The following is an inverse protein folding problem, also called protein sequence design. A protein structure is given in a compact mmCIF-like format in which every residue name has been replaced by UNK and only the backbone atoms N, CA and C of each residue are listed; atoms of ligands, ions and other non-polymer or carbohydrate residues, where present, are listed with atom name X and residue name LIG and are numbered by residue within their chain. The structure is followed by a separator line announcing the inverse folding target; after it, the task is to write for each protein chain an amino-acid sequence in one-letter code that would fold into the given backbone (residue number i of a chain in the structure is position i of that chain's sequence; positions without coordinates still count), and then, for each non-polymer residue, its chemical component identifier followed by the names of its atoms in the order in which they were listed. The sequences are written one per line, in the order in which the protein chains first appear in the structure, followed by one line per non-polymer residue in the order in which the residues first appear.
data_IF_808211187389
#
_entry.id   IF_808211187389
#
_cell.length_a   1.000
_cell.length_b   1.000
_cell.length_c   1.000
_cell.angle_alpha   90.00
_cell.angle_beta   90.00
_cell.angle_gamma   90.00
#
_symmetry.space_group_name_H-M   'P 1'
#
loop_
_entity.id
_entity.type
_entity.pdbx_description
1 polymer ?
#
# COMPACT_ATOMS: atom_id res chain seq x y z
N UNK A 1 12.34 15.27 17.57
CA UNK A 1 11.19 14.23 16.43
C UNK A 1 12.04 13.20 16.71
N UNK A 2 11.30 11.88 16.53
CA UNK A 2 12.40 10.84 16.06
C UNK A 2 11.89 10.50 14.91
N UNK A 3 13.40 10.77 14.37
CA UNK A 3 13.32 9.83 12.75
C UNK A 3 13.52 8.50 12.86
N UNK A 4 12.43 7.96 12.02
CA UNK A 4 12.68 6.56 11.47
C UNK A 4 13.48 6.52 10.99
N UNK A 5 14.54 5.50 11.20
CA UNK A 5 15.55 5.10 9.93
C UNK A 5 15.20 3.77 10.10
N UNK A 6 15.08 3.28 8.28
CA UNK A 6 14.82 1.98 7.92
C UNK A 6 15.45 1.19 8.19
N UNK A 7 15.63 0.15 8.74
CA UNK A 7 16.78 -1.00 8.67
C UNK A 7 16.85 -1.75 7.30
N UNK A 8 17.78 -1.75 6.64
CA UNK A 8 18.38 -2.56 5.58
C UNK A 8 18.61 -4.01 5.86
N UNK A 9 17.98 -5.32 5.29
CA UNK A 9 17.86 -6.34 5.56
C UNK A 9 19.15 -6.88 4.55
N UNK A 10 19.72 -7.59 3.96
CA UNK A 10 20.12 -8.83 3.60
C UNK A 10 19.25 -9.90 3.03
N UNK A 11 19.04 -10.42 2.18
CA UNK A 11 18.28 -11.36 2.25
C UNK A 11 18.82 -12.58 1.42
N UNK A 12 18.60 -13.74 2.28
CA UNK A 12 19.45 -15.05 1.75
C UNK A 12 18.19 -15.68 1.10
N UNK A 13 18.10 -15.49 -0.02
CA UNK A 13 16.71 -15.94 -0.78
C UNK A 13 15.88 -15.05 -1.69
N UNK A 14 15.05 -15.51 -2.31
CA UNK A 14 14.16 -14.54 -3.10
C UNK A 14 13.04 -13.77 -1.92
N UNK A 15 12.64 -12.83 -2.04
CA UNK A 15 12.14 -11.90 -0.84
C UNK A 15 10.27 -12.61 -0.86
N UNK A 16 9.70 -13.14 -2.26
CA UNK A 16 8.54 -13.41 -1.80
C UNK A 16 8.58 -14.69 -1.31
N UNK A 17 9.21 -15.49 -0.76
CA UNK A 17 9.84 -17.04 0.08
C UNK A 17 9.71 -16.23 1.84
N UNK A 18 10.92 -15.38 1.54
CA UNK A 18 10.89 -14.63 2.45
C UNK A 18 9.61 -14.28 3.40
N UNK A 19 8.99 -13.22 2.82
CA UNK A 19 7.50 -13.16 3.34
C UNK A 19 6.89 -13.92 3.48
N UNK A 20 6.88 -15.14 2.54
CA UNK A 20 5.83 -16.58 2.87
C UNK A 20 6.09 -17.08 4.31
N UNK A 21 6.88 -17.28 4.59
CA UNK A 21 7.56 -18.20 5.69
C UNK A 21 7.56 -17.46 6.72
N UNK A 22 7.67 -16.02 6.91
CA UNK A 22 7.18 -15.02 8.03
C UNK A 22 5.81 -14.62 8.16
N UNK A 23 4.68 -14.85 7.19
CA UNK A 23 3.25 -14.74 6.64
C UNK A 23 3.14 -13.43 7.13
N UNK A 24 4.30 -12.35 6.15
CA UNK A 24 4.16 -11.44 5.64
C UNK A 24 3.54 -11.04 4.17
N UNK A 25 3.36 -12.19 3.17
CA UNK A 25 3.10 -11.90 1.85
C UNK A 25 1.49 -12.20 2.04
N UNK A 26 1.37 -11.68 0.73
CA UNK A 26 -0.31 -11.85 0.42
C UNK A 26 -0.43 -12.92 -0.42
N UNK A 27 0.95 -14.09 -0.53
CA UNK A 27 0.65 -15.10 -1.34
C UNK A 27 0.87 -14.89 -2.72
N UNK A 28 1.16 -13.98 -3.09
CA UNK A 28 1.18 -13.56 -4.51
C UNK A 28 3.31 -13.20 -4.61
N UNK A 29 3.52 -12.91 -6.11
CA UNK A 29 4.90 -12.23 -6.09
C UNK A 29 4.92 -10.88 -5.81
N UNK A 30 6.05 -10.16 -5.28
CA UNK A 30 6.33 -9.00 -5.11
C UNK A 30 7.36 -8.27 -5.69
N UNK A 31 7.74 -7.12 -5.82
CA UNK A 31 8.47 -6.45 -5.99
C UNK A 31 9.68 -5.87 -5.18
N UNK A 32 10.92 -5.92 -5.47
CA UNK A 32 11.64 -5.99 -3.90
C UNK A 32 11.53 -4.37 -3.33
N UNK A 33 11.36 -3.38 -2.48
CA UNK A 33 11.58 -2.23 -2.14
C UNK A 33 12.60 -2.11 -1.75
N UNK A 34 13.57 -1.17 -3.00
CA UNK A 34 14.89 -1.19 -3.04
C UNK A 34 14.68 0.84 -2.32
N UNK A 35 15.45 1.17 -1.77
CA UNK A 35 15.73 2.46 -1.59
C UNK A 35 15.39 3.34 -2.99
N UNK A 36 16.01 3.36 -3.84
CA UNK A 36 15.66 3.89 -5.28
C UNK A 36 14.46 3.62 -5.59
N UNK A 37 13.47 2.61 -5.61
CA UNK A 37 12.41 2.25 -5.45
C UNK A 37 10.84 3.08 -4.99
N UNK A 38 11.61 3.12 -3.93
CA UNK A 38 11.30 3.90 -2.65
C UNK A 38 10.95 5.49 -2.78
N UNK A 39 12.09 6.01 -2.98
CA UNK A 39 12.23 7.07 -3.42
C UNK A 39 11.49 7.69 -4.53
N UNK A 40 11.44 6.70 -5.62
CA UNK A 40 10.47 7.39 -6.80
C UNK A 40 9.07 7.09 -6.57
N UNK A 41 8.59 6.79 -5.40
CA UNK A 41 7.26 6.74 -5.02
C UNK A 41 7.21 8.16 -4.28
N UNK A 42 8.25 8.13 -3.20
CA UNK A 42 7.58 9.45 -2.66
C UNK A 42 8.07 10.77 -2.89
N UNK A 43 8.87 10.84 -4.33
CA UNK A 43 8.75 12.18 -5.17
C UNK A 43 7.65 12.61 -6.20
N UNK A 44 6.20 11.77 -5.78
CA UNK A 44 4.72 11.74 -6.45
C UNK A 44 4.11 12.26 -4.64
N UNK A 45 4.45 12.81 -4.02
CA UNK A 45 3.63 13.19 -2.70
C UNK A 45 4.88 14.09 -1.91
N UNK A 46 4.00 15.21 -1.75
CA UNK A 46 4.76 16.13 -0.73
C UNK A 46 4.36 15.77 1.12
N UNK A 47 5.88 16.65 1.77
CA UNK A 47 5.72 16.10 3.02
C UNK A 47 6.83 15.62 3.08
N UNK A 48 7.02 15.41 5.21
CA UNK A 48 7.97 14.84 5.78
C UNK A 48 8.15 12.92 4.97
N UNK A 49 8.93 12.32 4.71
CA UNK A 49 8.83 10.90 4.59
C UNK A 49 8.33 10.12 5.84
N UNK A 50 8.66 10.42 6.81
CA UNK A 50 8.99 10.12 8.21
C UNK A 50 7.66 10.97 9.56
N UNK A 51 7.22 11.41 8.40
CA UNK A 51 5.77 12.41 9.58
C UNK A 51 4.60 11.14 10.01
N UNK A 52 4.43 10.97 10.80
CA UNK A 52 3.06 9.96 11.19
C UNK A 52 1.65 11.06 10.57
N UNK A 53 1.29 10.17 10.01
CA UNK A 53 0.02 10.39 9.48
C UNK A 53 -1.11 10.10 10.13
N UNK A 54 -1.32 8.77 10.37
CA UNK A 54 -2.22 8.48 10.91
C UNK A 54 -1.84 6.87 11.80
N UNK A 55 -2.94 6.36 12.42
CA UNK A 55 -2.43 4.78 13.06
C UNK A 55 -3.79 3.99 12.42
N UNK A 56 -3.08 2.73 11.98
CA UNK A 56 -4.20 1.53 11.86
C UNK A 56 -4.47 0.93 12.74
N UNK A 57 -5.48 0.02 12.66
CA UNK A 57 -6.32 -0.74 13.83
C UNK A 57 -6.28 -1.61 12.84
N UNK A 58 -5.80 -3.09 13.72
CA UNK A 58 -6.26 -3.30 15.09
C UNK A 58 -4.92 -3.11 15.84
N UNK A 59 -3.69 -3.14 15.32
CA UNK A 59 -2.48 -2.92 16.43
C UNK A 59 -1.84 -1.92 16.50
N UNK A 60 -3.02 -0.92 16.25
CA UNK A 60 -2.75 0.82 16.28
C UNK A 60 -1.13 1.29 15.86
N UNK A 61 -0.66 0.48 14.55
CA UNK A 61 0.84 0.44 13.95
C UNK A 61 0.76 1.70 13.31
N UNK A 62 2.13 2.27 12.98
CA UNK A 62 2.37 3.88 12.87
C UNK A 62 2.47 3.85 10.98
N UNK A 63 1.96 4.96 10.67
CA UNK A 63 1.69 5.02 8.79
C UNK A 63 2.28 6.62 8.85
N UNK A 64 3.30 6.31 8.15
CA UNK A 64 4.27 7.24 7.36
C UNK A 64 4.20 7.14 6.31
N UNK A 65 4.57 8.21 5.15
CA UNK A 65 4.69 7.80 3.70
C UNK A 65 5.43 6.78 3.22
N UNK A 66 7.09 6.93 4.13
CA UNK A 66 7.83 5.98 3.81
C UNK A 66 7.05 4.40 3.71
N UNK A 67 6.19 4.09 4.74
CA UNK A 67 5.76 2.78 5.05
C UNK A 67 4.73 2.54 3.97
N UNK A 68 4.00 3.76 3.43
CA UNK A 68 3.23 3.66 2.40
C UNK A 68 3.92 3.43 0.93
N UNK A 69 5.20 3.81 1.16
CA UNK A 69 6.07 3.47 -0.55
C UNK A 69 6.40 2.22 -0.38
N UNK A 70 6.85 1.59 0.76
CA UNK A 70 7.49 0.37 0.75
C UNK A 70 6.05 -0.79 0.14
N UNK A 71 5.08 -0.23 0.77
CA UNK A 71 3.78 -1.45 0.14
C UNK A 71 3.46 -0.95 -1.26
N UNK A 72 3.86 0.20 -1.50
CA UNK A 72 2.68 0.32 -2.84
C UNK A 72 4.07 -0.06 -3.79
N UNK A 73 5.58 -0.61 -3.32
CA UNK A 73 6.45 -1.20 -4.20
C UNK A 73 6.29 -2.56 -4.54
N UNK A 74 6.10 -3.00 -2.77
CA UNK A 74 5.68 -4.31 -2.40
C UNK A 74 4.46 -4.80 -3.69
N UNK A 75 4.07 -4.14 -4.08
CA UNK A 75 2.47 -4.49 -4.64
C UNK A 75 2.72 -4.30 -6.00
N UNK A 76 3.61 -3.51 -6.56
CA UNK A 76 4.00 -3.42 -7.77
C UNK A 76 3.73 -2.21 -8.40
N UNK A 77 2.97 -1.29 -7.66
CA UNK A 77 2.60 0.00 -8.28
C UNK A 77 3.45 0.71 -9.20
N UNK A 78 2.92 1.55 -9.78
CA UNK A 78 3.57 2.68 -10.42
C UNK A 78 3.83 3.80 -9.77
N UNK A 79 5.01 4.48 -9.73
CA UNK A 79 5.08 5.51 -8.93
C UNK A 79 4.01 6.97 -9.24
N UNK A 80 3.41 7.13 -10.15
CA UNK A 80 2.15 7.35 -10.40
C UNK A 80 0.85 7.29 -9.89
N UNK A 81 0.38 6.48 -9.78
CA UNK A 81 -0.38 5.98 -8.62
C UNK A 81 -0.66 6.00 -7.11
N UNK A 82 0.76 6.55 -6.74
CA UNK A 82 1.54 6.66 -4.91
C UNK A 82 0.68 7.37 -4.95
N UNK A 83 0.03 8.54 -5.46
CA UNK A 83 -1.18 10.01 -4.56
C UNK A 83 -2.18 9.26 -4.14
N UNK A 84 -3.37 8.00 -4.71
CA UNK A 84 -4.28 7.11 -4.59
C UNK A 84 -4.27 6.66 -3.44
N UNK A 85 -3.22 5.60 -3.54
CA UNK A 85 -2.17 4.68 -2.38
C UNK A 85 -2.49 5.43 -0.54
N UNK A 86 -1.81 6.24 -1.13
CA UNK A 86 -2.10 7.70 0.44
C UNK A 86 -3.55 7.72 0.30
N UNK A 87 -4.41 8.20 -0.19
CA UNK A 87 -5.61 9.20 -0.06
C UNK A 87 -6.43 7.75 0.74
N UNK A 88 -6.26 6.35 -0.18
CA UNK A 88 -6.93 5.25 0.21
C UNK A 88 -6.54 5.01 1.50
N UNK A 89 -5.61 4.82 1.54
CA UNK A 89 -5.35 4.08 3.92
C UNK A 89 -5.29 5.57 4.58
N UNK A 90 -5.46 6.91 4.34
CA UNK A 90 -5.98 7.87 4.74
C UNK A 90 -7.91 8.18 5.03
N UNK A 91 -7.82 7.48 3.81
CA UNK A 91 -9.91 7.35 4.43
C UNK A 91 -9.63 5.84 4.82
N UNK A 92 -9.14 5.16 5.00
CA UNK A 92 -9.52 4.22 5.76
C UNK A 92 -9.18 4.13 7.16
N UNK A 93 -8.08 5.29 7.44
CA UNK A 93 -7.95 5.52 9.03
C UNK A 93 -9.15 6.06 9.51
N UNK A 94 -10.19 6.68 8.66
CA UNK A 94 -11.28 7.18 9.16
C UNK A 94 -11.77 6.61 10.20
N UNK A 95 -12.64 6.90 11.35
CA UNK A 95 -13.17 6.58 12.50
C UNK A 95 -14.90 5.54 11.95
N UNK A 96 -15.49 6.17 10.83
CA UNK A 96 -16.19 5.78 10.20
C UNK A 96 -16.27 4.45 9.20
N UNK A 97 -15.18 3.93 9.07
CA UNK A 97 -14.59 2.85 7.77
C UNK A 97 -14.60 2.15 8.90
N UNK A 98 -14.63 2.01 10.23
CA UNK A 98 -14.37 1.03 11.93
C UNK A 98 -13.18 -0.47 11.08
N UNK A 99 -11.89 0.56 10.71
CA UNK A 99 -11.33 -0.89 9.90
C UNK A 99 -10.90 -1.80 10.95
N UNK A 100 -11.14 -1.34 12.06
CA UNK A 100 -10.69 -2.27 13.53
C UNK A 100 -12.03 -3.95 13.45
N UNK A 101 -12.99 -3.78 13.15
CA UNK A 101 -14.03 -4.65 12.83
C UNK A 101 -13.64 -5.07 11.65
N UNK A 102 -13.05 -4.45 10.43
CA UNK A 102 -13.10 -5.15 9.06
C UNK A 102 -12.06 -5.97 9.24
N UNK A 103 -11.15 -5.71 9.91
CA UNK A 103 -9.54 -6.29 9.84
C UNK A 103 -10.12 -7.75 11.06
N UNK A 104 -10.60 -7.66 12.00
CA UNK A 104 -10.67 -8.79 13.15
C UNK A 104 -12.20 -9.18 12.77
N UNK A 105 -12.70 -9.58 11.61
CA UNK A 105 -13.60 -10.29 11.82
C UNK A 105 -13.77 -11.64 11.07
N UNK A 106 -14.49 -12.56 10.85
CA UNK A 106 -14.27 -14.11 10.24
C UNK A 106 -15.30 -13.94 9.04
N UNK A 107 -15.62 -13.37 8.44
CA UNK A 107 -16.50 -12.90 7.39
C UNK A 107 -15.31 -12.45 6.05
N UNK A 108 -15.62 -12.74 4.91
CA UNK A 108 -14.82 -12.16 3.80
C UNK A 108 -14.98 -10.66 3.63
N UNK A 109 -14.58 -9.64 3.84
CA UNK A 109 -14.58 -8.14 3.72
C UNK A 109 -13.53 -7.73 2.89
N UNK A 110 -13.63 -6.83 1.83
CA UNK A 110 -12.55 -6.34 1.59
C UNK A 110 -12.40 -4.39 1.45
N UNK A 111 -11.68 -3.82 1.39
CA UNK A 111 -12.12 -2.23 1.16
C UNK A 111 -11.93 -2.27 -0.37
N UNK A 112 -13.35 -1.77 -0.66
CA UNK A 112 -13.01 -0.85 -2.47
C UNK A 112 -12.36 0.57 -2.27
N UNK A 113 -11.64 0.44 -3.42
CA UNK A 113 -11.24 1.80 -3.54
C UNK A 113 -11.73 2.36 -4.95
N UNK A 114 -12.71 3.44 -4.92
CA UNK A 114 -12.89 3.78 -6.02
C UNK A 114 -12.04 5.60 -5.80
N UNK A 115 -11.63 5.07 -7.32
CA UNK A 115 -10.52 6.76 -7.71
C UNK A 115 -11.55 7.62 -8.42
N UNK A 116 -11.41 8.71 -8.41
CA UNK A 116 -12.47 9.71 -9.03
C UNK A 116 -11.40 10.97 -9.29
N UNK A 117 -11.54 12.08 -10.41
CA UNK A 117 -10.49 13.02 -10.95
C UNK A 117 -9.58 12.75 -12.13
N UNK A 118 -8.90 13.84 -11.86
CA UNK A 118 -7.97 13.54 -13.41
C UNK A 118 -6.51 12.60 -13.14
N UNK A 119 -6.48 12.14 -11.42
CA UNK A 119 -5.50 11.11 -11.77
C UNK A 119 -6.13 9.56 -11.86
N UNK A 120 -7.17 9.52 -12.24
CA UNK A 120 -8.02 8.48 -12.68
C UNK A 120 -7.63 8.34 -13.79
N UNK A 121 -7.71 9.27 -14.80
CA UNK A 121 -7.13 9.11 -16.44
C UNK A 121 -5.91 9.65 -16.67
N UNK A 122 -5.23 10.35 -15.78
CA UNK A 122 -3.06 10.37 -15.76
C UNK A 122 -2.48 9.23 -15.25
N UNK A 123 -3.27 8.43 -14.71
CA UNK A 123 -2.13 7.30 -13.52
C UNK A 123 -2.63 5.97 -14.02
N UNK A 124 -2.98 6.40 -15.15
CA UNK A 124 -3.57 4.51 -15.98
C UNK A 124 -4.74 3.66 -15.53
N UNK A 125 -5.56 4.31 -15.09
CA UNK A 125 -6.56 3.29 -14.49
C UNK A 125 -7.21 3.25 -15.43
N UNK A 126 -8.10 2.15 -14.98
CA UNK A 126 -9.05 1.41 -16.29
C UNK A 126 -10.77 1.61 -15.68
N UNK A 127 -11.54 2.37 -16.25
CA UNK A 127 -12.84 3.21 -16.05
C UNK A 127 -13.77 2.00 -16.62
N UNK A 128 -13.20 1.36 -18.00
CA UNK A 128 -14.21 0.75 -18.64
C UNK A 128 -14.74 -0.67 -18.44
N UNK A 129 -15.01 -1.40 -20.16
CA UNK A 129 -15.13 -2.77 -19.64
C UNK A 129 -13.87 -3.13 -19.57
N UNK A 130 -14.36 -4.65 -18.10
CA UNK A 130 -13.52 -5.23 -17.69
C UNK A 130 -12.61 -3.90 -16.39
N UNK A 131 -13.45 -3.51 -16.01
CA UNK A 131 -12.93 -2.43 -14.66
C UNK A 131 -12.24 -3.44 -13.81
N UNK A 132 -13.11 -4.38 -13.31
CA UNK A 132 -12.44 -5.33 -12.09
C UNK A 132 -11.76 -6.61 -13.12
N UNK A 133 -11.02 -6.99 -14.02
CA UNK A 133 -10.56 -7.58 -15.24
C UNK A 133 -9.12 -7.58 -14.84
N UNK A 134 -8.13 -8.86 -15.28
CA UNK A 134 -6.99 -8.81 -15.58
C UNK A 134 -6.33 -7.73 -16.19
N UNK A 135 -5.27 -7.19 -16.36
CA UNK A 135 -4.39 -6.76 -17.52
C UNK A 135 -4.43 -5.25 -17.31
N UNK A 136 -4.81 -4.37 -16.13
CA UNK A 136 -4.48 -3.29 -15.64
C UNK A 136 -3.77 -2.73 -14.45
N UNK A 137 -2.52 -2.26 -14.38
CA UNK A 137 -1.31 -2.51 -13.33
C UNK A 137 -2.35 -1.29 -12.33
N UNK A 138 -2.53 -0.08 -12.49
CA UNK A 138 -3.22 0.66 -11.63
C UNK A 138 -4.06 0.11 -11.11
N UNK A 139 -5.41 -0.61 -11.35
CA UNK A 139 -6.21 -1.65 -10.88
C UNK A 139 -6.22 -2.43 -9.64
N UNK A 140 -4.82 -3.26 -10.21
CA UNK A 140 -4.59 -4.66 -9.59
C UNK A 140 -3.89 -4.01 -8.56
N UNK A 141 -2.97 -3.35 -8.75
CA UNK A 141 -1.74 -2.66 -7.63
C UNK A 141 -2.47 -1.87 -6.61
N UNK A 142 -3.20 -1.13 -6.86
CA UNK A 142 -3.42 -0.18 -5.90
C UNK A 142 -4.58 -0.55 -4.83
N UNK A 143 -5.68 -1.61 -4.69
CA UNK A 143 -5.93 -2.87 -3.99
C UNK A 143 -5.11 -3.25 -3.20
N UNK A 144 -4.13 -4.13 -4.09
CA UNK A 144 -3.21 -4.84 -3.50
C UNK A 144 -1.81 -4.38 -2.33
N UNK A 145 -1.64 -2.91 -2.64
CA UNK A 145 -1.03 -2.31 -1.78
C UNK A 145 -1.77 -1.69 -0.84
N UNK A 146 -3.06 -1.73 -0.67
CA UNK A 146 -3.87 -0.94 0.78
C UNK A 146 -4.04 -2.32 1.41
N UNK A 147 -4.10 -3.86 0.91
CA UNK A 147 -4.21 -4.46 1.43
C UNK A 147 -2.39 -5.04 2.29
N UNK A 148 -1.94 -5.01 1.86
CA UNK A 148 -0.69 -5.65 2.12
C UNK A 148 -0.35 -4.22 3.38
N UNK A 149 -0.63 -2.91 3.29
CA UNK A 149 -0.49 -2.18 4.73
C UNK A 149 -1.29 -2.76 5.33
N UNK A 150 -2.44 -3.34 5.07
CA UNK A 150 -3.31 -3.71 6.51
C UNK A 150 -2.78 -4.81 7.16
N UNK A 151 -1.89 -5.48 6.22
CA UNK A 151 -1.51 -6.69 6.80
C UNK A 151 0.00 -6.32 7.46
N UNK A 152 1.14 -5.74 7.04
CA UNK A 152 2.15 -4.84 7.95
C UNK A 152 2.18 -4.22 8.57
N UNK A 153 0.99 -3.74 9.13
CA UNK A 153 0.86 -2.26 9.98
C UNK A 153 -0.25 -2.76 10.80
#
# INVERSE_FOLDING_TARGET
MTTYEPELIELDGELVDVLSERGLGDGLPVVEPTPERVEAMLEHADGDADEVLFTLQPRAGIVTRRVVAINAVLAGCEPAVFPVVLSALRALAHPAMNIRGVNATTQLVAPMVIVHGDIARTAGFNAGTGCFGPGNRANATVGRAVRLVMLHV
#
